data_IF_775536765448
#
_entry.id   IF_775536765448
#
_cell.length_a   1.000
_cell.length_b   1.000
_cell.length_c   1.000
_cell.angle_alpha   90.00
_cell.angle_beta   90.00
_cell.angle_gamma   90.00
#
_symmetry.space_group_name_H-M   'P 1'
#
loop_
_entity.id
_entity.type
_entity.pdbx_description
1 polymer ?
#
# COMPACT_ATOMS: atom_id res chain seq x y z
N UNK A 1 -4.96 6.39 18.10
CA UNK A 1 -4.94 6.07 19.31
C UNK A 1 -3.47 6.49 20.11
N UNK A 2 -3.03 6.93 20.89
CA UNK A 2 -1.76 6.67 21.24
C UNK A 2 -0.77 5.52 21.67
N UNK A 3 -0.33 4.64 20.83
CA UNK A 3 -0.17 3.12 20.71
C UNK A 3 1.70 3.30 21.71
N UNK A 4 1.03 3.33 22.92
CA UNK A 4 2.49 2.83 24.19
C UNK A 4 3.05 2.11 23.14
N UNK A 5 4.29 2.07 23.67
CA UNK A 5 5.63 1.57 23.17
C UNK A 5 5.04 0.18 23.03
N UNK A 6 5.15 -1.07 22.41
CA UNK A 6 4.75 -2.47 21.89
C UNK A 6 5.71 -3.56 22.68
N UNK A 7 4.90 -4.14 23.58
CA UNK A 7 6.35 -5.13 24.35
C UNK A 7 6.12 -5.85 23.15
N UNK A 8 6.32 -5.74 21.83
CA UNK A 8 7.30 -6.25 20.85
C UNK A 8 8.44 -7.23 21.10
N UNK A 9 8.75 -7.53 19.51
CA UNK A 9 10.43 -7.65 19.61
C UNK A 9 11.30 -6.96 19.76
N UNK A 10 12.02 -7.31 20.81
CA UNK A 10 12.84 -6.20 21.41
C UNK A 10 14.00 -6.59 20.52
N UNK A 11 14.56 -8.16 19.71
CA UNK A 11 16.00 -7.38 19.13
C UNK A 11 16.11 -8.84 18.11
N UNK A 12 16.62 -8.35 17.04
CA UNK A 12 16.87 -9.34 16.11
C UNK A 12 18.49 -9.88 15.91
N UNK A 13 18.81 -10.90 15.40
CA UNK A 13 19.92 -11.48 15.15
C UNK A 13 20.13 -12.67 14.50
N UNK A 14 21.51 -12.50 13.09
CA UNK A 14 21.57 -13.63 12.99
C UNK A 14 22.45 -14.89 13.40
N UNK A 15 22.18 -16.66 13.17
CA UNK A 15 22.94 -17.12 14.01
C UNK A 15 22.48 -18.85 13.41
N UNK A 16 22.69 -19.51 13.96
CA UNK A 16 22.49 -21.35 13.21
C UNK A 16 21.41 -21.50 12.70
N UNK A 17 20.30 -21.00 13.48
CA UNK A 17 19.09 -21.23 12.86
C UNK A 17 17.74 -20.23 13.29
N UNK A 18 17.24 -20.36 12.28
CA UNK A 18 15.44 -19.05 12.43
C UNK A 18 14.68 -19.74 13.91
N UNK A 19 15.09 -18.91 15.13
CA UNK A 19 13.87 -18.81 15.56
C UNK A 19 13.77 -17.73 16.68
N UNK A 20 12.57 -17.98 17.26
CA UNK A 20 12.12 -16.79 18.41
C UNK A 20 12.13 -17.28 19.84
N UNK A 21 13.13 -16.85 20.47
CA UNK A 21 13.31 -17.07 22.08
C UNK A 21 12.68 -15.44 22.81
N UNK A 22 11.80 -15.94 23.65
CA UNK A 22 11.17 -14.40 24.16
C UNK A 22 11.60 -13.04 23.32
N UNK A 23 11.74 -12.28 23.55
CA UNK A 23 11.33 -11.01 22.60
C UNK A 23 12.18 -10.93 21.67
N UNK A 24 13.35 -12.29 21.42
CA UNK A 24 14.45 -12.08 20.01
C UNK A 24 13.92 -12.93 19.35
N UNK A 25 14.23 -12.75 18.14
CA UNK A 25 14.36 -13.21 16.91
C UNK A 25 15.59 -13.38 15.85
N UNK A 26 15.67 -14.96 15.89
CA UNK A 26 17.02 -15.04 15.38
C UNK A 26 16.66 -15.66 13.86
N UNK A 27 17.48 -15.06 12.85
CA UNK A 27 17.52 -15.57 11.57
C UNK A 27 18.88 -16.57 11.47
N UNK A 28 18.74 -17.57 10.27
CA UNK A 28 19.27 -18.35 9.81
C UNK A 28 20.72 -17.63 9.42
N UNK A 29 22.19 -17.78 9.79
CA UNK A 29 23.32 -17.69 8.51
C UNK A 29 22.95 -18.11 7.61
N UNK A 30 23.58 -17.18 6.83
CA UNK A 30 24.09 -18.38 5.55
C UNK A 30 22.55 -17.95 4.08
N UNK A 31 21.20 -18.01 5.06
CA UNK A 31 20.09 -17.82 4.05
C UNK A 31 20.41 -16.64 3.10
N UNK A 32 21.19 -15.83 3.30
CA UNK A 32 21.26 -14.92 1.86
C UNK A 32 21.82 -15.66 0.34
N UNK A 33 22.78 -17.36 0.57
CA UNK A 33 22.97 -17.63 -0.76
C UNK A 33 21.63 -18.53 -1.26
N UNK A 34 20.78 -18.78 -0.50
CA UNK A 34 19.41 -19.39 -0.55
C UNK A 34 18.58 -18.39 -1.33
N UNK A 35 18.14 -17.14 -0.91
CA UNK A 35 17.95 -16.24 -1.42
C UNK A 35 18.04 -15.58 -3.02
N UNK A 36 20.06 -15.50 -3.40
CA UNK A 36 20.08 -15.40 -4.60
C UNK A 36 19.89 -16.65 -5.56
N UNK A 37 19.94 -17.70 -5.04
CA UNK A 37 20.00 -19.27 -5.61
C UNK A 37 18.61 -19.66 -6.22
N UNK A 38 17.30 -18.44 -5.32
CA UNK A 38 16.56 -19.20 -5.74
C UNK A 38 15.56 -18.22 -6.76
N UNK A 39 16.07 -17.64 -7.62
CA UNK A 39 15.76 -16.67 -8.36
C UNK A 39 16.95 -16.19 -9.69
N UNK A 40 16.76 -16.47 -10.87
CA UNK A 40 17.87 -16.30 -11.91
C UNK A 40 18.51 -15.14 -11.86
N UNK A 41 17.12 -14.14 -11.55
CA UNK A 41 17.46 -12.88 -11.78
C UNK A 41 17.77 -12.11 -11.03
N UNK A 42 18.14 -12.43 -9.98
CA UNK A 42 18.76 -12.30 -8.61
C UNK A 42 20.14 -12.27 -8.94
N UNK A 43 20.81 -11.47 -8.67
CA UNK A 43 22.52 -11.09 -8.79
C UNK A 43 23.37 -11.32 -7.62
N UNK A 44 22.50 -10.62 -6.35
CA UNK A 44 23.14 -10.15 -5.22
C UNK A 44 21.79 -9.97 -4.20
N UNK A 45 22.43 -10.15 -3.01
CA UNK A 45 21.16 -10.48 -1.95
C UNK A 45 22.42 -9.63 -0.95
N UNK A 46 22.12 -8.88 0.11
CA UNK A 46 22.61 -8.82 1.76
C UNK A 46 21.33 -8.57 2.39
N UNK A 47 21.30 -9.03 3.44
CA UNK A 47 20.15 -8.76 4.53
C UNK A 47 21.26 -7.88 5.98
N UNK A 48 20.30 -7.11 5.90
CA UNK A 48 20.51 -5.77 7.15
C UNK A 48 19.54 -5.91 8.28
N UNK A 49 20.14 -5.90 9.47
CA UNK A 49 19.18 -5.62 10.51
C UNK A 49 19.26 -4.23 10.80
N UNK A 50 18.74 -3.01 10.78
CA UNK A 50 18.10 -1.94 11.53
C UNK A 50 17.25 -1.72 12.43
N UNK A 51 18.61 -1.61 13.73
CA UNK A 51 17.47 -1.06 14.95
C UNK A 51 17.41 0.33 15.01
N UNK A 52 16.33 0.87 15.84
CA UNK A 52 15.62 2.01 15.77
C UNK A 52 17.15 3.25 15.92
N UNK A 53 18.08 2.95 16.80
CA UNK A 53 19.10 3.52 17.04
C UNK A 53 20.12 3.75 15.68
N UNK A 54 20.00 3.03 14.50
CA UNK A 54 20.51 3.11 13.10
C UNK A 54 19.47 3.82 12.24
N UNK A 55 18.67 4.14 12.06
CA UNK A 55 17.91 4.84 11.36
C UNK A 55 18.68 5.60 10.59
N UNK A 56 19.59 6.27 10.77
CA UNK A 56 19.94 7.00 9.90
C UNK A 56 21.30 6.01 9.34
N UNK A 57 20.93 4.92 8.60
CA UNK A 57 21.41 4.74 7.39
C UNK A 57 20.66 4.82 5.61
N UNK A 58 21.66 4.61 5.18
CA UNK A 58 21.23 4.92 3.24
C UNK A 58 20.73 4.32 2.96
N UNK A 59 19.91 4.20 2.15
CA UNK A 59 19.03 2.68 1.73
C UNK A 59 18.68 3.23 0.30
N UNK A 60 18.99 2.37 -0.63
CA UNK A 60 18.52 2.02 -2.02
C UNK A 60 17.12 1.81 -2.17
N UNK A 61 16.35 2.35 -3.41
CA UNK A 61 14.79 2.11 -3.31
C UNK A 61 14.14 1.29 -2.88
N UNK A 62 13.67 1.95 -1.79
CA UNK A 62 12.40 0.89 -0.49
C UNK A 62 11.40 0.40 -2.03
N UNK A 63 11.17 -1.07 -2.15
CA UNK A 63 10.26 -1.70 -2.86
C UNK A 63 9.23 -2.16 -2.35
N UNK A 64 9.48 -2.87 -1.41
CA UNK A 64 7.87 -3.09 -0.42
C UNK A 64 8.21 -2.66 1.11
N UNK A 65 6.99 -2.56 1.90
CA UNK A 65 7.39 -2.98 3.64
C UNK A 65 6.38 -4.10 3.40
N UNK A 66 6.28 -5.01 4.25
CA UNK A 66 5.75 -6.10 4.64
C UNK A 66 5.24 -6.50 6.16
N UNK A 67 4.32 -6.98 6.68
CA UNK A 67 4.15 -7.03 7.46
C UNK A 67 4.59 -8.92 7.78
N UNK A 68 4.89 -9.55 8.44
CA UNK A 68 5.41 -10.78 8.42
C UNK A 68 4.03 -11.38 9.86
N UNK A 69 3.56 -12.69 8.79
CA UNK A 69 2.44 -12.73 9.31
C UNK A 69 2.10 -14.16 8.68
N UNK A 70 1.15 -14.75 9.47
CA UNK A 70 0.97 -16.14 9.19
C UNK A 70 -0.95 -16.27 9.97
N UNK A 71 -1.56 -17.42 9.35
CA UNK A 71 -2.95 -18.19 10.08
C UNK A 71 -2.45 -18.74 10.73
N UNK A 72 -3.48 -19.08 11.64
CA UNK A 72 -3.48 -20.44 12.45
C UNK A 72 -4.45 -21.40 12.04
N UNK A 73 -3.37 -22.57 11.94
CA UNK A 73 -4.35 -23.67 11.89
C UNK A 73 -4.52 -24.12 10.32
N UNK A 74 -5.75 -24.22 10.00
CA UNK A 74 -6.17 -24.18 8.55
C UNK A 74 -7.03 -23.39 7.81
N UNK A 75 -6.92 -22.07 9.03
CA UNK A 75 -7.72 -21.38 8.66
C UNK A 75 -7.49 -20.39 6.99
N UNK A 76 -8.41 -19.59 6.23
CA UNK A 76 -7.28 -18.86 4.96
C UNK A 76 -7.91 -17.47 5.42
N UNK A 77 -7.69 -16.53 4.45
CA UNK A 77 -7.17 -14.91 4.69
C UNK A 77 -9.09 -14.88 4.04
N UNK A 78 -9.00 -13.99 5.13
CA UNK A 78 -10.68 -12.83 5.78
C UNK A 78 -11.24 -13.95 7.00
N UNK A 79 -10.69 -15.25 7.09
CA UNK A 79 -11.24 -16.13 8.69
C UNK A 79 -10.55 -16.54 9.56
N UNK A 80 -10.87 -16.80 10.50
CA UNK A 80 -10.19 -17.11 11.47
C UNK A 80 -8.88 -16.12 12.06
N UNK A 81 -8.05 -16.64 13.27
CA UNK A 81 -7.06 -15.95 13.64
C UNK A 81 -5.79 -15.82 12.64
N UNK A 82 -4.88 -14.49 12.69
CA UNK A 82 -3.66 -14.32 12.24
C UNK A 82 -3.12 -13.57 12.74
N UNK A 83 -2.12 -14.38 12.98
CA UNK A 83 -0.71 -13.88 14.15
C UNK A 83 0.05 -13.24 13.02
N UNK A 84 0.82 -12.15 13.83
CA UNK A 84 1.26 -10.55 13.16
C UNK A 84 2.25 -10.77 14.09
N UNK A 85 3.61 -10.52 13.84
CA UNK A 85 4.71 -10.23 14.10
C UNK A 85 4.93 -8.89 14.85
N UNK A 86 4.90 -7.97 15.81
CA UNK A 86 5.47 -6.61 16.05
C UNK A 86 6.72 -6.47 16.51
N UNK A 87 6.62 -5.16 16.33
CA UNK A 87 7.83 -4.58 16.32
C UNK A 87 8.85 -4.96 15.70
N UNK A 88 8.94 -5.31 14.82
CA UNK A 88 9.80 -5.51 13.49
C UNK A 88 8.90 -5.55 12.01
N UNK A 89 9.56 -5.40 10.85
CA UNK A 89 8.35 -4.91 9.49
C UNK A 89 10.22 -5.67 8.91
N UNK A 90 9.28 -6.41 7.65
CA UNK A 90 10.47 -6.86 6.33
C UNK A 90 10.58 -5.19 5.47
N UNK A 91 11.28 -5.02 4.98
CA UNK A 91 12.28 -3.98 4.23
C UNK A 91 12.56 -4.23 2.77
N UNK A 92 12.19 -4.43 1.85
CA UNK A 92 12.93 -5.02 0.37
C UNK A 92 13.23 -3.61 -0.60
N UNK A 93 14.70 -3.64 -0.74
CA UNK A 93 15.03 -2.26 -1.24
C UNK A 93 16.67 -3.34 -1.86
N UNK A 94 16.75 -2.06 -3.23
CA UNK A 94 17.42 -2.85 -4.19
C UNK A 94 17.85 -1.67 -5.79
N UNK A 95 18.83 -2.48 -6.28
CA UNK A 95 18.88 -1.42 -7.72
C UNK A 95 19.02 -3.02 -8.73
N UNK A 96 19.33 -2.47 -10.01
CA UNK A 96 19.98 -3.54 -10.73
C UNK A 96 21.11 -3.46 -10.74
N UNK A 97 21.90 -4.70 -11.83
CA UNK A 97 23.69 -4.62 -11.53
C UNK A 97 23.78 -3.61 -12.22
N UNK A 98 23.26 -2.43 -13.09
CA UNK A 98 23.84 -0.96 -12.86
C UNK A 98 23.91 0.06 -12.05
N UNK A 99 23.02 -0.22 -10.86
CA UNK A 99 22.71 0.49 -9.98
C UNK A 99 21.64 1.50 -10.16
N UNK A 100 20.71 1.45 -10.96
CA UNK A 100 19.55 1.70 -11.28
C UNK A 100 18.41 0.96 -10.51
N UNK A 101 17.21 1.70 -9.74
CA UNK A 101 16.50 1.83 -9.21
C UNK A 101 15.53 0.72 -9.63
N UNK A 102 14.99 -0.13 -9.01
CA UNK A 102 14.04 -1.16 -9.17
C UNK A 102 12.57 0.07 -8.92
N UNK A 103 11.59 0.15 -10.02
CA UNK A 103 10.42 0.09 -10.00
C UNK A 103 10.68 1.53 -11.23
N UNK A 104 9.58 2.15 -11.48
CA UNK A 104 9.69 3.10 -12.29
C UNK A 104 10.43 4.18 -12.18
N UNK A 105 9.98 5.13 -11.47
CA UNK A 105 10.60 6.95 -11.07
C UNK A 105 10.94 6.39 -9.52
N UNK A 106 11.86 7.10 -9.22
CA UNK A 106 12.49 7.85 -7.52
C UNK A 106 12.07 7.06 -6.55
N UNK A 107 12.52 7.02 -5.46
CA UNK A 107 12.19 5.78 -5.18
C UNK A 107 12.54 6.16 -3.49
N UNK A 108 12.08 6.66 -2.76
CA UNK A 108 12.69 6.57 -1.23
C UNK A 108 14.00 6.17 -1.03
N UNK A 109 14.76 6.54 -1.87
CA UNK A 109 16.57 6.04 -2.03
C UNK A 109 17.09 7.40 -0.77
N UNK A 110 17.70 7.03 -0.40
CA UNK A 110 18.52 7.94 1.20
C UNK A 110 18.53 7.18 2.08
N UNK A 111 18.48 8.27 3.51
CA UNK A 111 18.54 8.00 4.75
C UNK A 111 16.91 7.54 4.77
N UNK A 112 16.93 6.35 5.83
CA UNK A 112 15.87 5.92 5.77
C UNK A 112 14.93 6.98 6.96
N UNK A 113 15.41 7.36 8.06
CA UNK A 113 14.80 8.36 8.72
C UNK A 113 14.57 10.16 8.58
N UNK A 114 15.09 10.23 6.70
CA UNK A 114 14.24 11.16 5.75
C UNK A 114 13.45 10.89 5.13
N UNK A 115 13.50 9.89 4.40
CA UNK A 115 12.99 9.38 3.85
C UNK A 115 11.23 8.56 3.83
N UNK A 116 10.84 8.64 5.64
CA UNK A 116 9.95 7.62 5.22
C UNK A 116 9.03 8.57 5.89
N UNK A 117 7.26 8.57 5.86
CA UNK A 117 6.90 9.22 6.89
C UNK A 117 6.18 8.15 7.74
N UNK A 118 6.48 8.03 9.12
CA UNK A 118 6.28 7.02 9.89
C UNK A 118 5.40 6.98 10.25
N UNK A 119 4.34 6.34 10.39
CA UNK A 119 3.53 5.21 11.13
C UNK A 119 2.59 5.51 10.33
N UNK A 120 2.08 5.93 8.65
CA UNK A 120 1.74 6.00 7.80
C UNK A 120 1.30 4.66 7.59
N UNK A 121 0.24 4.08 6.80
CA UNK A 121 -0.30 2.74 6.76
C UNK A 121 0.31 2.10 5.66
N UNK A 122 1.11 2.60 5.11
CA UNK A 122 2.54 1.36 4.25
C UNK A 122 3.59 1.31 4.91
N UNK A 123 3.73 2.66 5.56
CA UNK A 123 5.08 2.98 6.28
C UNK A 123 5.33 2.09 7.67
N UNK A 124 7.17 1.84 7.95
CA UNK A 124 7.47 1.46 9.15
C UNK A 124 6.80 2.46 10.34
N UNK A 125 6.92 1.87 11.36
CA UNK A 125 6.34 2.37 13.04
C UNK A 125 7.64 3.01 13.31
N UNK A 126 7.55 3.86 14.36
CA UNK A 126 8.55 4.53 15.05
C UNK A 126 8.66 3.30 16.10
N UNK A 127 10.22 2.88 16.29
CA UNK A 127 10.68 1.60 17.18
C UNK A 127 10.89 0.51 16.54
N UNK A 128 10.28 0.35 15.49
CA UNK A 128 10.29 -0.78 14.45
C UNK A 128 11.92 -1.69 14.50
N UNK A 129 12.17 -2.73 14.39
CA UNK A 129 13.25 -2.79 13.76
C UNK A 129 12.70 -3.17 12.22
N UNK A 130 14.13 -3.16 11.28
CA UNK A 130 13.57 -3.50 10.03
C UNK A 130 14.90 -4.89 9.80
N UNK A 131 14.03 -5.70 9.47
CA UNK A 131 14.53 -6.61 8.55
C UNK A 131 14.87 -6.53 7.13
N UNK A 132 15.79 -5.70 6.79
CA UNK A 132 15.85 -5.03 5.51
C UNK A 132 16.80 -5.60 4.43
N UNK A 133 16.52 -6.37 2.97
CA UNK A 133 17.08 -6.75 1.94
C UNK A 133 17.27 -5.75 1.53
N UNK A 134 18.61 -5.99 0.88
CA UNK A 134 19.20 -5.00 -0.67
C UNK A 134 19.83 -6.09 -1.39
N UNK A 135 18.71 -6.09 -2.19
CA UNK A 135 18.78 -6.98 -3.35
C UNK A 135 19.08 -6.26 -5.10
N UNK A 136 19.67 -6.88 -5.59
CA UNK A 136 20.31 -6.84 -6.95
C UNK A 136 20.01 -7.22 -7.82
N UNK A 137 19.29 -6.98 -8.74
CA UNK A 137 18.56 -7.89 -10.03
C UNK A 137 19.55 -7.47 -11.51
N UNK A 138 18.82 -8.31 -12.24
CA UNK A 138 19.85 -8.10 -13.51
C UNK A 138 19.58 -6.76 -14.04
N UNK A 139 20.56 -6.40 -15.02
CA UNK A 139 20.83 -5.36 -15.63
C UNK A 139 19.61 -5.01 -16.48
N UNK A 140 18.69 -4.19 -17.05
CA UNK A 140 17.47 -4.18 -17.89
C UNK A 140 16.14 -4.77 -17.03
N UNK A 141 15.91 -5.42 -16.36
CA UNK A 141 14.97 -6.17 -15.79
C UNK A 141 14.28 -5.56 -14.65
N UNK A 142 15.20 -4.17 -14.41
CA UNK A 142 14.49 -3.47 -12.72
C UNK A 142 13.21 -2.42 -13.42
N UNK A 143 12.85 -2.37 -14.25
CA UNK A 143 11.56 -1.68 -14.52
C UNK A 143 10.37 -2.34 -15.15
N UNK A 144 10.62 -3.82 -15.44
CA UNK A 144 9.86 -4.69 -16.02
C UNK A 144 9.27 -5.44 -14.56
N UNK A 145 7.85 -5.89 -14.46
CA UNK A 145 7.72 -7.18 -13.71
C UNK A 145 8.57 -8.06 -12.90
N UNK A 146 9.63 -8.46 -14.24
CA UNK A 146 10.20 -9.95 -13.44
C UNK A 146 11.38 -9.30 -12.57
N UNK A 147 11.57 -8.11 -13.06
CA UNK A 147 12.69 -7.92 -11.98
C UNK A 147 12.25 -7.75 -10.52
N UNK A 148 11.24 -7.00 -10.31
CA UNK A 148 10.67 -7.08 -8.89
C UNK A 148 10.25 -8.27 -8.65
N UNK A 149 9.17 -8.98 -9.29
CA UNK A 149 8.63 -10.29 -9.20
C UNK A 149 9.34 -11.13 -8.36
N UNK A 150 10.86 -11.35 -9.21
CA UNK A 150 12.13 -12.05 -8.75
C UNK A 150 12.90 -11.58 -7.54
N UNK A 151 13.20 -10.52 -7.28
CA UNK A 151 13.48 -9.76 -6.09
C UNK A 151 12.30 -9.84 -4.96
N UNK A 152 11.24 -9.74 -4.93
CA UNK A 152 10.08 -10.10 -3.90
C UNK A 152 9.63 -11.55 -3.57
N UNK A 153 9.73 -12.82 -4.88
CA UNK A 153 10.31 -13.80 -4.49
C UNK A 153 10.97 -14.53 -3.93
N UNK A 154 12.31 -14.13 -4.07
CA UNK A 154 13.47 -14.72 -3.76
C UNK A 154 13.54 -13.95 -1.90
N UNK A 155 13.25 -12.59 -1.48
CA UNK A 155 13.36 -12.17 -0.31
C UNK A 155 12.36 -12.46 0.61
N UNK A 156 11.14 -13.16 0.21
CA UNK A 156 10.38 -14.32 0.58
C UNK A 156 10.81 -15.61 1.48
N UNK A 157 11.31 -15.86 0.99
CA UNK A 157 12.47 -16.97 1.76
C UNK A 157 12.60 -16.93 3.32
N UNK A 158 12.98 -15.99 3.73
CA UNK A 158 13.37 -15.14 4.56
C UNK A 158 12.00 -15.07 5.45
N UNK A 159 11.21 -14.62 5.01
CA UNK A 159 10.01 -14.49 5.46
C UNK A 159 8.98 -15.54 5.58
N UNK A 160 9.15 -16.72 5.17
CA UNK A 160 8.33 -17.91 5.14
C UNK A 160 8.97 -19.12 6.31
N UNK A 161 10.13 -19.01 6.02
CA UNK A 161 11.44 -19.37 7.37
C UNK A 161 10.96 -18.89 8.59
N UNK A 162 10.73 -17.42 9.06
CA UNK A 162 10.07 -16.88 9.88
C UNK A 162 8.84 -17.79 10.40
N UNK A 163 8.06 -17.19 9.48
CA UNK A 163 6.39 -17.99 9.35
C UNK A 163 6.01 -19.24 9.95
N UNK A 164 7.36 -20.46 9.53
CA UNK A 164 6.75 -21.31 10.26
C UNK A 164 7.49 -21.69 12.01
N UNK A 165 8.37 -20.82 11.57
CA UNK A 165 8.43 -20.69 13.57
C UNK A 165 7.38 -19.72 14.42
N UNK A 166 6.48 -19.05 13.63
CA UNK A 166 5.48 -18.06 14.26
C UNK A 166 4.48 -19.28 14.59
N UNK A 167 4.17 -20.16 13.23
CA UNK A 167 3.57 -21.20 13.53
C UNK A 167 3.64 -22.22 15.05
N UNK A 168 4.66 -22.48 15.48
CA UNK A 168 5.27 -23.77 16.60
C UNK A 168 5.03 -23.06 18.02
N UNK A 169 4.92 -21.33 17.51
CA UNK A 169 4.79 -20.52 18.71
C UNK A 169 3.37 -20.42 19.90
N UNK A 170 3.68 -21.04 20.76
CA UNK A 170 2.37 -21.06 21.76
C UNK A 170 1.54 -19.95 22.11
N UNK A 171 0.78 -19.77 22.90
CA UNK A 171 0.12 -18.31 23.09
C UNK A 171 0.36 -17.84 24.20
N UNK A 172 1.15 -17.97 25.02
CA UNK A 172 1.76 -17.11 25.81
C UNK A 172 2.54 -15.85 25.06
N UNK A 173 3.01 -16.37 23.42
CA UNK A 173 3.78 -15.02 22.99
C UNK A 173 2.56 -14.08 22.57
N UNK A 174 1.56 -14.03 22.59
CA UNK A 174 0.25 -13.11 22.03
C UNK A 174 0.33 -12.10 23.34
N UNK A 175 0.68 -10.56 22.59
CA UNK A 175 0.87 -9.87 23.62
C UNK A 175 -0.29 -8.64 23.23
N UNK A 176 -1.40 -8.40 21.68
CA UNK A 176 -2.15 -7.79 21.90
C UNK A 176 -3.34 -8.62 20.68
N UNK A 177 -4.59 -8.83 21.15
CA UNK A 177 -5.73 -9.01 20.20
C UNK A 177 -6.46 -7.99 19.83
N UNK A 178 -6.88 -8.03 18.40
CA UNK A 178 -7.84 -6.86 18.35
C UNK A 178 -9.12 -8.34 17.10
N UNK A 179 -9.91 -7.77 17.39
CA UNK A 179 -11.51 -8.84 16.68
C UNK A 179 -11.53 -7.85 15.65
N UNK A 180 -11.53 -7.96 14.08
CA UNK A 180 -12.51 -7.42 12.80
C UNK A 180 -13.57 -7.90 12.61
N UNK A 181 -14.49 -7.26 12.33
CA UNK A 181 -15.87 -8.09 11.86
C UNK A 181 -16.54 -7.36 10.56
N UNK A 182 -16.54 -8.15 9.30
CA UNK A 182 -17.14 -7.76 8.44
C UNK A 182 -18.63 -8.39 8.43
N UNK A 183 -19.63 -7.34 8.61
CA UNK A 183 -21.07 -7.88 9.06
C UNK A 183 -21.88 -7.23 8.60
N UNK A 184 -22.79 -8.34 7.42
CA UNK A 184 -24.23 -7.30 7.04
C UNK A 184 -24.98 -6.37 8.10
N UNK A 185 -25.04 -5.44 7.71
CA UNK A 185 -25.81 -4.25 8.65
C UNK A 185 -27.30 -3.99 8.10
N UNK A 186 -28.05 -4.83 8.24
CA UNK A 186 -29.75 -4.43 7.42
C UNK A 186 -29.84 -3.27 7.77
N UNK A 187 -30.40 -2.44 6.50
CA UNK A 187 -30.93 -1.10 7.01
C UNK A 187 -30.22 0.17 6.75
N UNK A 188 -28.67 -0.04 6.76
CA UNK A 188 -27.32 0.97 6.53
C UNK A 188 -27.07 1.45 5.63
N UNK A 189 -26.45 2.14 5.05
CA UNK A 189 -25.91 2.10 3.84
C UNK A 189 -25.12 1.86 3.09
N UNK A 190 -25.51 1.03 2.20
CA UNK A 190 -24.27 -0.08 1.84
C UNK A 190 -23.17 0.94 0.81
N UNK A 191 -21.92 0.45 0.91
CA UNK A 191 -20.68 1.25 0.57
C UNK A 191 -20.09 -0.03 -0.07
N UNK A 192 -19.39 0.15 -1.01
CA UNK A 192 -18.42 -0.07 -1.80
C UNK A 192 -16.73 0.44 -2.07
N UNK A 193 -15.73 0.07 -2.22
CA UNK A 193 -13.88 0.70 -2.49
C UNK A 193 -13.83 0.00 -3.47
N UNK A 194 -13.97 0.31 -4.62
CA UNK A 194 -13.00 0.40 -5.82
C UNK A 194 -11.94 1.08 -5.69
N UNK A 195 -10.62 -0.17 -5.72
CA UNK A 195 -9.02 0.52 -5.94
C UNK A 195 -8.72 0.15 -7.04
N UNK A 196 -8.48 1.13 -7.78
CA UNK A 196 -7.70 1.18 -9.07
C UNK A 196 -6.03 0.88 -8.94
N UNK A 197 -5.62 0.30 -9.03
CA UNK A 197 -4.20 -0.30 -9.50
C UNK A 197 -3.02 0.05 -10.15
N UNK A 198 -1.92 0.92 -9.98
CA UNK A 198 -1.35 1.56 -10.77
C UNK A 198 -0.23 0.43 -11.63
N UNK A 199 -0.07 0.68 -12.13
CA UNK A 199 1.14 0.00 -13.06
C UNK A 199 1.16 0.40 -14.48
N UNK A 200 2.71 0.67 -15.22
CA UNK A 200 2.44 0.92 -16.52
C UNK A 200 3.03 -0.43 -17.09
N UNK A 201 1.63 -0.67 -17.92
CA UNK A 201 2.21 -2.15 -18.57
C UNK A 201 2.22 -3.27 -17.99
N UNK A 202 2.43 -3.58 -17.05
CA UNK A 202 2.98 -4.54 -16.31
C UNK A 202 2.15 -5.36 -15.20
N UNK A 203 0.44 -4.76 -15.42
CA UNK A 203 -0.06 -4.96 -14.26
C UNK A 203 -0.88 -6.41 -13.93
N UNK A 204 -0.61 -6.98 -14.93
CA UNK A 204 -1.06 -8.31 -15.19
C UNK A 204 -0.30 -9.59 -13.91
N UNK A 205 0.65 -9.16 -13.69
CA UNK A 205 1.28 -9.70 -12.54
C UNK A 205 1.55 -8.95 -11.25
N UNK A 206 1.06 -7.95 -10.97
CA UNK A 206 1.36 -6.77 -10.22
C UNK A 206 0.62 -6.97 -9.00
N UNK A 207 -0.53 -7.63 -9.10
CA UNK A 207 -1.23 -8.60 -7.76
C UNK A 207 -1.68 -9.58 -8.06
N UNK A 208 -1.25 -10.25 -6.62
CA UNK A 208 -1.42 -12.21 -6.57
C UNK A 208 -2.37 -12.05 -5.54
N UNK A 209 -3.27 -12.73 -5.67
CA UNK A 209 -4.40 -13.15 -4.65
C UNK A 209 -3.83 -14.37 -3.91
N UNK A 210 -3.14 -14.04 -2.66
CA UNK A 210 -2.54 -15.70 -2.21
C UNK A 210 -3.78 -16.40 -1.13
N UNK A 211 -3.47 -17.11 -0.88
CA UNK A 211 -3.99 -17.81 0.22
C UNK A 211 -3.26 -17.84 1.53
N UNK A 212 -1.92 -17.05 1.71
CA UNK A 212 -1.66 -17.13 3.14
C UNK A 212 -1.63 -14.99 3.48
N UNK A 213 -1.24 -15.11 4.28
CA UNK A 213 -0.66 -13.55 4.04
C UNK A 213 0.71 -12.79 3.75
N UNK A 214 0.53 -11.94 3.07
CA UNK A 214 2.12 -11.51 2.32
C UNK A 214 2.60 -12.31 2.11
N UNK A 215 3.34 -12.12 0.58
CA UNK A 215 4.79 -12.99 0.26
C UNK A 215 4.58 -13.87 -0.83
N UNK A 216 5.18 -13.87 -1.74
CA UNK A 216 4.93 -14.92 -3.12
C UNK A 216 5.21 -16.43 -2.65
N UNK A 217 6.09 -16.80 -1.31
CA UNK A 217 6.57 -18.13 -0.99
C UNK A 217 5.72 -18.77 -0.09
N UNK A 218 5.95 -17.62 0.83
CA UNK A 218 4.67 -18.19 1.82
C UNK A 218 3.03 -17.78 1.67
N UNK A 219 3.04 -17.03 0.54
CA UNK A 219 1.40 -16.51 0.16
C UNK A 219 1.68 -17.55 -1.05
N UNK A 220 0.74 -18.96 -0.63
CA UNK A 220 0.44 -19.30 -1.92
C UNK A 220 -0.87 -18.83 -3.18
N UNK A 221 -0.35 -18.15 -4.06
CA UNK A 221 -0.77 -17.81 -5.11
C UNK A 221 -2.28 -18.23 -5.67
N UNK A 222 -3.25 -17.46 -5.59
CA UNK A 222 -4.28 -18.22 -5.57
C UNK A 222 -4.74 -17.53 -7.19
N UNK A 223 -5.04 -16.12 -7.70
CA UNK A 223 -5.22 -15.51 -8.93
C UNK A 223 -4.35 -14.47 -8.98
N UNK A 224 -3.63 -14.79 -10.40
CA UNK A 224 -3.44 -13.64 -11.00
C UNK A 224 -4.48 -12.41 -11.04
N UNK A 225 -4.41 -11.15 -10.70
CA UNK A 225 -5.61 -10.42 -10.95
C UNK A 225 -5.84 -9.91 -12.65
N UNK A 226 -4.42 -9.15 -13.17
CA UNK A 226 -5.10 -9.35 -14.80
C UNK A 226 -5.45 -7.24 -14.26
N UNK A 227 -5.93 -6.79 -15.13
CA UNK A 227 -6.79 -5.52 -14.87
C UNK A 227 -8.42 -5.72 -15.26
N UNK A 228 -8.93 -6.57 -14.76
CA UNK A 228 -10.28 -7.26 -14.55
C UNK A 228 -10.39 -6.86 -13.76
N UNK A 229 -11.63 -6.25 -12.92
CA UNK A 229 -11.74 -6.22 -11.30
C UNK A 229 -12.43 -7.58 -10.99
N UNK A 230 -11.85 -7.56 -9.68
CA UNK A 230 -12.17 -8.56 -8.80
C UNK A 230 -12.70 -8.10 -7.24
N UNK A 231 -13.85 -8.61 -6.67
CA UNK A 231 -13.87 -8.58 -5.51
C UNK A 231 -13.23 -9.70 -4.31
N UNK A 232 -12.87 -8.77 -3.26
CA UNK A 232 -12.68 -9.28 -1.82
C UNK A 232 -12.94 -8.92 -0.96
N UNK A 233 -13.45 -9.94 0.30
CA UNK A 233 -13.51 -9.53 1.35
C UNK A 233 -13.18 -8.54 1.96
N UNK A 234 -13.70 -7.17 2.77
CA UNK A 234 -12.64 -6.77 3.41
C UNK A 234 -11.58 -6.89 4.58
N UNK A 235 -12.11 -8.07 4.99
CA UNK A 235 -11.25 -8.69 6.27
C UNK A 235 -10.16 -9.63 4.90
N UNK A 236 -10.33 -9.76 3.78
CA UNK A 236 -9.12 -10.33 3.28
C UNK A 236 -8.01 -9.37 3.02
N UNK A 237 -8.19 -8.04 2.62
CA UNK A 237 -8.08 -7.17 2.56
C UNK A 237 -6.94 -6.78 3.65
N UNK A 238 -7.41 -6.72 4.98
CA UNK A 238 -6.74 -6.40 5.86
C UNK A 238 -6.05 -7.89 6.37
N UNK A 239 -6.26 -9.07 5.75
CA UNK A 239 -5.39 -10.22 5.72
C UNK A 239 -4.15 -10.59 5.61
N UNK A 240 -4.12 -9.40 4.38
CA UNK A 240 -3.09 -9.26 3.04
C UNK A 240 -3.27 -9.81 2.17
N UNK A 241 -4.16 -10.30 1.40
CA UNK A 241 -4.91 -10.63 0.46
C UNK A 241 -3.76 -9.87 -0.81
N UNK A 242 -3.52 -9.14 -0.59
CA UNK A 242 -2.75 -7.85 -1.50
C UNK A 242 -1.39 -7.77 -1.36
N UNK A 243 -0.60 -8.50 -2.20
CA UNK A 243 0.93 -8.37 -2.11
C UNK A 243 1.59 -6.85 -3.72
N UNK A 244 2.03 -6.08 -3.27
CA UNK A 244 2.54 -4.92 -4.10
C UNK A 244 3.63 -5.43 -4.33
N UNK A 245 3.93 -5.97 -5.71
CA UNK A 245 5.07 -6.31 -6.59
C UNK A 245 5.69 -5.16 -6.78
N UNK A 246 5.06 -4.04 -7.33
CA UNK A 246 5.74 -2.77 -8.28
C UNK A 246 5.50 -1.67 -7.42
N UNK A 247 6.85 -0.71 -7.57
CA UNK A 247 6.73 0.36 -7.57
C UNK A 247 6.76 0.85 -8.29
N UNK A 248 5.88 2.06 -8.22
CA UNK A 248 6.05 3.07 -9.34
C UNK A 248 6.26 4.43 -9.16
N UNK A 249 7.29 4.83 -8.75
CA UNK A 249 8.14 6.24 -8.57
C UNK A 249 7.63 6.52 -7.03
N UNK A 250 7.56 7.74 -6.73
CA UNK A 250 6.87 8.17 -5.50
C UNK A 250 5.88 8.77 -5.49
N UNK A 251 5.24 8.86 -6.97
CA UNK A 251 3.70 9.13 -6.89
C UNK A 251 3.00 8.07 -6.72
N UNK A 252 3.08 6.62 -6.46
CA UNK A 252 2.83 5.41 -6.68
C UNK A 252 3.01 4.47 -5.60
N UNK A 253 3.25 4.88 -4.47
CA UNK A 253 4.00 3.58 -3.64
C UNK A 253 3.30 2.92 -2.51
N UNK A 254 2.20 2.07 -3.32
CA UNK A 254 1.71 1.32 -2.62
C UNK A 254 2.29 0.31 -2.03
N UNK A 255 2.68 0.10 -0.36
CA UNK A 255 3.27 -1.16 0.18
C UNK A 255 2.36 -2.25 0.18
N UNK A 256 2.95 -3.41 0.55
CA UNK A 256 1.85 -4.64 1.20
C UNK A 256 1.76 -4.17 2.44
N UNK A 257 2.14 -3.71 3.30
CA UNK A 257 1.67 -2.92 4.22
C UNK A 257 0.59 -2.40 4.36
N UNK A 258 0.68 -1.60 3.61
CA UNK A 258 -0.85 -0.33 3.20
C UNK A 258 -1.89 -1.10 3.07
N UNK A 259 -2.49 -2.27 2.23
CA UNK A 259 -3.52 -2.93 2.35
C UNK A 259 -3.47 -3.67 3.61
N UNK A 260 -3.27 -4.24 3.93
CA UNK A 260 -2.92 -5.25 5.75
C UNK A 260 -3.53 -4.20 6.49
N UNK A 261 -3.28 -2.56 6.08
CA UNK A 261 -4.18 -1.10 7.27
C UNK A 261 -4.55 -0.18 6.37
N UNK A 262 -5.13 -0.63 5.93
CA UNK A 262 -5.89 -0.23 4.55
C UNK A 262 -6.82 1.08 5.18
N UNK A 263 -6.62 2.39 5.55
CA UNK A 263 -7.80 3.22 6.10
C UNK A 263 -8.79 3.40 5.82
N UNK A 264 -9.29 3.30 4.68
CA UNK A 264 -10.56 3.75 4.37
C UNK A 264 -11.60 2.74 4.24
N UNK A 265 -11.21 1.08 4.21
CA UNK A 265 -11.26 -0.27 4.51
C UNK A 265 -11.50 0.06 6.82
N UNK A 266 -10.70 0.21 6.78
CA UNK A 266 -10.72 -0.02 8.72
C UNK A 266 -12.02 1.17 8.80
N UNK A 267 -12.12 2.47 8.11
CA UNK A 267 -13.12 3.36 8.53
C UNK A 267 -14.27 2.98 8.30
N UNK A 268 -14.73 2.69 7.40
CA UNK A 268 -15.81 2.05 6.90
C UNK A 268 -16.47 0.68 7.86
N UNK A 269 -15.60 -0.02 8.44
CA UNK A 269 -15.87 -1.35 9.19
C UNK A 269 -16.42 -0.88 10.38
N UNK A 270 -15.45 0.05 10.81
CA UNK A 270 -15.78 0.93 12.03
C UNK A 270 -16.75 2.03 12.19
N UNK A 271 -17.19 2.60 10.87
CA UNK A 271 -18.66 2.88 10.93
C UNK A 271 -19.89 2.83 11.10
N UNK A 272 -20.54 3.22 12.10
CA UNK A 272 -22.02 2.18 12.50
C UNK A 272 -22.92 2.50 11.45
N UNK A 273 -23.05 4.06 10.29
CA UNK A 273 -24.08 4.23 9.36
C UNK A 273 -23.96 3.36 8.44
N UNK A 274 -22.63 2.82 8.04
CA UNK A 274 -22.33 2.18 6.55
C UNK A 274 -22.35 0.66 6.50
N UNK A 275 -22.54 -0.25 5.36
CA UNK A 275 -22.43 -1.37 5.45
C UNK A 275 -21.50 -1.40 4.08
N UNK A 276 -20.26 -1.30 4.51
CA UNK A 276 -19.11 -2.15 3.87
C UNK A 276 -19.09 -3.40 2.98
N UNK A 277 -19.85 -3.59 1.47
CA UNK A 277 -20.18 -4.67 0.79
C UNK A 277 -18.75 -5.38 0.49
N UNK A 278 -17.73 -4.46 0.20
CA UNK A 278 -16.50 -5.19 -0.16
C UNK A 278 -15.74 -4.13 -0.81
N UNK A 279 -14.28 -4.64 -0.92
CA UNK A 279 -13.50 -4.39 -2.04
C UNK A 279 -13.32 -4.73 -3.38
N UNK A 280 -13.45 -3.85 -4.20
CA UNK A 280 -12.57 -4.54 -5.90
C UNK A 280 -11.58 -3.91 -6.21
N UNK A 281 -10.85 -4.48 -6.25
CA UNK A 281 -9.43 -4.29 -6.93
C UNK A 281 -9.25 -3.99 -8.25
N UNK A 282 -9.09 -3.60 -9.22
CA UNK A 282 -8.93 -3.24 -10.74
C UNK A 282 -7.66 -2.68 -11.20
N UNK A 283 -7.05 -3.26 -12.05
CA UNK A 283 -5.60 -2.66 -12.69
C UNK A 283 -5.78 -1.82 -13.75
N UNK A 284 -4.71 -0.84 -14.06
CA UNK A 284 -4.86 0.01 -15.30
C UNK A 284 -4.09 -0.46 -16.27
N UNK A 285 -4.58 -0.66 -16.96
CA UNK A 285 -4.49 -0.75 -18.80
C UNK A 285 -3.85 0.17 -19.40
N UNK A 286 -2.56 0.17 -20.40
CA UNK A 286 -2.30 1.12 -21.12
C UNK A 286 -2.87 1.52 -22.35
N UNK A 287 -3.74 0.84 -22.71
CA UNK A 287 -4.45 1.47 -24.13
C UNK A 287 -6.16 1.64 -23.79
N UNK A 288 -6.34 2.96 -24.21
CA UNK A 288 -7.49 3.63 -23.84
C UNK A 288 -8.73 2.84 -24.04
N UNK A 289 -8.75 1.50 -25.14
CA UNK A 289 -9.87 0.94 -25.49
C UNK A 289 -10.11 -0.22 -23.81
N UNK A 290 -9.01 -0.60 -23.28
CA UNK A 290 -9.09 -1.65 -22.68
C UNK A 290 -9.26 -1.04 -21.01
N UNK A 291 -8.57 0.41 -21.01
CA UNK A 291 -9.00 1.29 -19.85
C UNK A 291 -10.91 1.29 -19.57
N UNK A 292 -11.40 1.74 -20.76
CA UNK A 292 -12.95 1.87 -21.43
C UNK A 292 -14.02 0.59 -20.70
N UNK A 293 -12.91 -0.51 -21.54
CA UNK A 293 -13.66 -2.20 -21.31
C UNK A 293 -13.76 -2.67 -19.73
N UNK A 294 -12.56 -2.11 -18.82
CA UNK A 294 -12.35 -2.41 -17.71
C UNK A 294 -13.29 -1.94 -16.95
N UNK A 295 -13.18 -0.26 -17.19
CA UNK A 295 -13.94 0.64 -16.42
C UNK A 295 -15.86 0.14 -16.50
N UNK A 296 -16.34 -0.23 -17.66
CA UNK A 296 -17.47 -0.57 -17.52
C UNK A 296 -17.73 -1.84 -17.07
N UNK A 297 -17.05 -2.81 -17.29
CA UNK A 297 -16.62 -3.88 -15.76
C UNK A 297 -16.72 -3.53 -14.38
N UNK A 298 -15.99 -2.35 -13.86
CA UNK A 298 -16.28 -1.82 -12.41
C UNK A 298 -17.93 -1.23 -12.19
N UNK A 299 -18.39 -0.87 -13.31
CA UNK A 299 -19.71 0.06 -12.84
C UNK A 299 -20.68 -1.43 -13.31
N UNK A 300 -20.77 -2.68 -14.02
CA UNK A 300 -21.58 -3.52 -13.61
C UNK A 300 -21.81 -4.14 -12.81
N UNK A 301 -20.00 -4.57 -11.68
CA UNK A 301 -20.11 -4.85 -10.76
C UNK A 301 -20.19 -4.33 -9.92
N UNK A 302 -20.43 -3.05 -9.52
CA UNK A 302 -21.17 -1.83 -8.52
C UNK A 302 -22.24 -2.07 -8.52
N UNK A 303 -22.84 -2.06 -9.69
CA UNK A 303 -24.51 -1.99 -10.11
C UNK A 303 -24.70 -3.14 -9.58
N UNK A 304 -24.39 -4.56 -9.49
CA UNK A 304 -24.65 -5.82 -9.03
C UNK A 304 -24.63 -6.20 -7.63
N UNK A 305 -24.00 -5.13 -7.01
CA UNK A 305 -23.61 -5.78 -5.61
C UNK A 305 -24.64 -4.45 -5.10
N UNK A 306 -25.54 -3.86 -5.60
CA UNK A 306 -26.69 -2.62 -5.57
C UNK A 306 -26.56 -1.92 -4.34
N UNK A 307 -25.48 -0.99 -4.27
CA UNK A 307 -24.70 -0.31 -3.30
C UNK A 307 -25.38 1.22 -3.25
N UNK A 308 -25.44 2.07 -2.17
CA UNK A 308 -25.89 2.93 -1.92
C UNK A 308 -24.79 4.26 -2.30
N UNK A 309 -23.50 3.92 -2.69
CA UNK A 309 -22.66 4.72 -2.61
C UNK A 309 -21.26 4.24 -2.73
N UNK A 310 -20.22 4.76 -3.58
CA UNK A 310 -18.96 3.82 -4.00
C UNK A 310 -17.79 4.99 -3.49
N UNK A 311 -16.78 4.17 -3.33
CA UNK A 311 -15.41 5.21 -3.53
C UNK A 311 -14.21 4.61 -4.54
N UNK A 312 -13.79 5.66 -4.92
CA UNK A 312 -12.80 4.65 -6.14
C UNK A 312 -11.26 5.46 -5.52
N UNK A 313 -10.40 4.63 -5.41
CA UNK A 313 -8.90 5.04 -5.41
C UNK A 313 -8.16 4.63 -5.75
N UNK A 314 -7.22 5.68 -6.08
CA UNK A 314 -5.75 5.58 -7.21
C UNK A 314 -4.92 6.45 -6.75
N UNK A 315 -3.57 5.59 -5.85
CA UNK A 315 -2.49 6.69 -5.64
C UNK A 315 -1.60 7.10 -6.73
N UNK A 316 -1.91 7.33 -7.78
CA UNK A 316 -0.56 7.55 -9.16
C UNK A 316 -1.76 8.54 -9.51
N UNK A 317 -0.99 9.16 -10.88
CA UNK A 317 -1.78 10.51 -11.42
C UNK A 317 -1.17 9.84 -12.87
N UNK A 318 -1.79 10.29 -13.72
CA UNK A 318 -1.26 11.25 -15.29
C UNK A 318 -2.18 10.11 -15.67
N UNK A 319 -1.66 8.90 -16.88
CA UNK A 319 -2.14 8.05 -17.25
C UNK A 319 -3.25 7.13 -16.54
N UNK A 320 -3.15 7.22 -15.71
CA UNK A 320 -4.28 6.19 -14.81
C UNK A 320 -5.45 6.49 -14.54
N UNK A 321 -5.32 8.14 -14.59
CA UNK A 321 -6.45 9.14 -14.38
C UNK A 321 -7.29 8.88 -15.72
N UNK A 322 -6.84 8.44 -16.76
CA UNK A 322 -7.86 8.33 -17.86
C UNK A 322 -9.12 7.23 -17.05
N UNK A 323 -8.33 6.02 -16.53
CA UNK A 323 -9.69 4.76 -16.26
C UNK A 323 -10.28 5.54 -14.86
N UNK A 324 -9.95 5.98 -13.84
CA UNK A 324 -9.99 6.23 -12.66
C UNK A 324 -11.42 7.43 -12.75
N UNK A 325 -10.87 8.39 -13.73
CA UNK A 325 -12.36 9.06 -14.09
C UNK A 325 -13.05 8.27 -14.80
N UNK A 326 -12.39 7.54 -15.92
CA UNK A 326 -13.77 6.03 -16.00
C UNK A 326 -14.69 5.47 -15.04
N UNK A 327 -14.06 5.14 -13.89
CA UNK A 327 -14.30 4.53 -13.43
C UNK A 327 -15.45 5.24 -12.28
N UNK A 328 -15.58 6.32 -12.00
CA UNK A 328 -16.21 7.26 -11.09
C UNK A 328 -17.23 7.85 -12.09
N UNK A 329 -17.57 7.80 -13.57
CA UNK A 329 -18.34 7.50 -14.81
C UNK A 329 -19.17 6.81 -14.80
N UNK A 330 -18.38 5.48 -14.95
CA UNK A 330 -19.32 4.65 -15.12
C UNK A 330 -19.71 4.26 -14.29
N UNK A 331 -19.84 4.64 -12.42
CA UNK A 331 -20.35 4.12 -11.45
C UNK A 331 -21.42 5.42 -11.48
N UNK A 332 -21.06 6.30 -11.37
CA UNK A 332 -22.03 7.79 -11.28
C UNK A 332 -23.36 7.74 -12.03
N UNK A 333 -23.10 7.86 -13.23
CA UNK A 333 -23.79 7.10 -14.60
C UNK A 333 -24.99 6.75 -14.25
N UNK A 334 -24.86 5.74 -13.20
CA UNK A 334 -25.42 4.35 -12.67
C UNK A 334 -26.90 5.19 -11.65
N UNK A 335 -26.02 6.10 -11.06
CA UNK A 335 -27.06 7.27 -10.12
C UNK A 335 -26.59 7.02 -8.84
N UNK A 336 -25.23 6.46 -8.84
CA UNK A 336 -24.60 6.12 -7.37
C UNK A 336 -23.60 7.15 -7.30
N UNK A 337 -23.72 7.90 -5.87
CA UNK A 337 -22.62 8.49 -5.08
C UNK A 337 -21.37 8.28 -5.40
N UNK A 338 -20.51 8.99 -6.02
CA UNK A 338 -19.14 8.64 -5.75
C UNK A 338 -17.96 9.36 -5.61
N UNK A 339 -17.25 9.18 -4.79
CA UNK A 339 -16.27 9.74 -3.79
C UNK A 339 -14.15 9.49 -4.78
N UNK A 340 -13.84 10.31 -4.84
CA UNK A 340 -12.74 9.75 -5.38
C UNK A 340 -11.55 10.54 -5.07
N UNK A 341 -10.38 9.64 -4.58
CA UNK A 341 -9.22 9.58 -4.29
C UNK A 341 -8.07 9.34 -4.89
N UNK A 342 -7.06 10.69 -4.98
CA UNK A 342 -5.99 10.26 -5.66
C UNK A 342 -5.01 11.73 -5.34
N UNK A 343 -3.99 11.30 -5.99
CA UNK A 343 -2.78 12.38 -6.08
C UNK A 343 -3.46 13.64 -7.38
N UNK A 344 -4.37 14.05 -6.78
CA UNK A 344 -5.24 15.46 -8.08
C UNK A 344 -5.01 16.50 -7.72
N UNK A 345 -4.39 17.24 -6.76
CA UNK A 345 -5.00 18.85 -6.37
C UNK A 345 -3.88 19.62 -7.65
N UNK A 346 -2.05 19.71 -7.01
CA UNK A 346 -1.25 20.52 -7.80
C UNK A 346 -0.79 19.74 -8.82
N UNK A 347 0.05 18.74 -8.90
CA UNK A 347 0.78 18.35 -10.20
C UNK A 347 0.13 17.08 -10.87
N UNK A 348 -0.40 16.37 -9.92
CA UNK A 348 -1.32 15.58 -10.15
C UNK A 348 -2.44 15.96 -10.64
N UNK A 349 -2.60 17.02 -10.93
CA UNK A 349 -4.27 17.47 -11.36
C UNK A 349 -5.12 17.17 -12.44
N UNK A 350 -6.37 16.44 -12.68
CA UNK A 350 -6.56 16.04 -13.80
C UNK A 350 -6.69 16.01 -14.90
N UNK A 351 -6.62 16.17 -15.73
CA UNK A 351 -6.11 16.15 -17.42
C UNK A 351 -7.36 15.55 -17.92
N UNK A 352 -8.08 15.24 -17.34
CA UNK A 352 -9.46 14.27 -17.49
C UNK A 352 -10.50 14.79 -16.69
N UNK A 353 -11.34 14.38 -16.97
CA UNK A 353 -12.99 14.76 -15.58
C UNK A 353 -14.12 14.47 -16.06
N UNK A 354 -15.20 14.46 -15.82
CA UNK A 354 -16.25 14.17 -15.89
C UNK A 354 -17.53 14.65 -14.97
N UNK A 355 -18.60 14.86 -15.04
CA UNK A 355 -19.52 15.58 -14.10
C UNK A 355 -19.70 14.74 -12.84
N UNK A 356 -19.39 13.41 -12.92
CA UNK A 356 -19.67 12.45 -11.45
C UNK A 356 -18.33 13.07 -10.89
N UNK A 357 -17.35 13.47 -10.96
CA UNK A 357 -16.29 13.76 -10.43
C UNK A 357 -16.38 14.89 -9.31
N UNK A 358 -17.06 15.05 -8.86
CA UNK A 358 -17.73 15.81 -7.92
C UNK A 358 -16.68 16.64 -6.35
N UNK A 359 -16.88 15.18 -5.92
CA UNK A 359 -16.53 14.70 -4.66
C UNK A 359 -14.87 14.10 -4.77
N UNK A 360 -13.75 14.72 -4.63
CA UNK A 360 -12.34 14.20 -4.35
C UNK A 360 -11.61 14.81 -3.49
N UNK A 361 -10.90 13.72 -3.13
CA UNK A 361 -9.47 14.01 -1.79
C UNK A 361 -8.61 13.92 -2.38
N UNK A 362 -7.63 14.61 -2.28
CA UNK A 362 -6.45 14.60 -2.76
C UNK A 362 -5.22 13.92 -1.82
N UNK A 363 -4.82 13.09 -2.01
CA UNK A 363 -3.96 12.10 -0.91
C UNK A 363 -2.31 12.75 -0.92
N UNK A 364 -1.95 13.27 -1.82
CA UNK A 364 -0.68 13.81 -1.79
C UNK A 364 -0.44 14.79 -0.44
N UNK A 365 1.29 14.39 0.54
CA UNK A 365 1.22 14.80 1.58
C UNK A 365 2.44 15.99 1.14
N UNK A 366 2.78 16.33 0.48
CA UNK A 366 4.14 17.33 -0.29
C UNK A 366 3.54 18.98 0.23
N UNK A 367 3.95 19.19 0.85
CA UNK A 367 3.52 20.77 1.30
C UNK A 367 3.37 21.67 -0.05
N UNK A 368 3.64 21.73 -1.25
CA UNK A 368 3.21 22.14 -2.18
C UNK A 368 2.36 21.65 -3.24
N UNK A 369 2.35 20.47 -3.15
CA UNK A 369 1.25 19.04 -3.53
C UNK A 369 2.18 18.55 -5.14
N UNK A 370 3.28 18.75 -5.31
CA UNK A 370 4.33 18.50 -5.85
C UNK A 370 4.64 16.62 -5.56
N UNK A 371 4.95 15.61 -6.74
CA UNK A 371 6.00 14.80 -6.51
C UNK A 371 6.98 14.59 -5.46
N UNK A 372 7.41 13.61 -4.75
CA UNK A 372 8.11 13.85 -3.68
C UNK A 372 8.83 12.29 -3.87
N UNK A 373 9.83 11.73 -3.33
CA UNK A 373 10.71 10.71 -2.82
C UNK A 373 10.62 9.47 -1.56
N UNK A 374 9.11 10.68 -0.66
CA UNK A 374 9.45 10.25 0.68
C UNK A 374 8.26 9.09 0.54
N UNK A 375 8.78 7.94 1.16
CA UNK A 375 7.76 6.92 1.29
C UNK A 375 6.63 7.39 1.98
N UNK A 376 5.31 6.99 1.81
CA UNK A 376 4.12 7.20 2.16
C UNK A 376 3.71 8.36 1.98
N UNK A 377 4.69 9.56 1.24
CA UNK A 377 3.80 10.92 0.76
C UNK A 377 2.54 10.71 -0.42
N UNK A 378 2.24 9.76 -1.00
CA UNK A 378 1.19 9.85 -2.39
C UNK A 378 0.05 8.77 -1.51
N UNK A 379 0.61 7.90 -0.64
CA UNK A 379 -0.51 6.72 0.13
C UNK A 379 -1.62 7.60 0.84
N UNK A 380 -3.19 6.61 0.62
CA UNK A 380 -4.08 7.16 1.35
C UNK A 380 -3.48 6.96 3.07
N UNK A 381 -4.28 7.89 3.58
CA UNK A 381 -4.21 7.31 5.53
C UNK A 381 -5.53 7.76 5.68
N UNK A 382 -5.41 7.62 7.34
CA UNK A 382 -6.15 7.96 8.11
C UNK A 382 -7.65 9.17 7.29
N UNK A 383 -6.87 10.22 8.17
CA UNK A 383 -7.64 11.18 8.36
C UNK A 383 -7.89 11.58 6.74
N UNK A 384 -7.65 10.87 5.67
CA UNK A 384 -8.54 11.13 4.05
C UNK A 384 -9.38 10.35 3.84
N UNK A 385 -9.25 9.10 4.58
CA UNK A 385 -10.49 7.86 4.51
C UNK A 385 -11.71 8.50 5.38
N UNK A 386 -10.93 9.36 6.91
CA UNK A 386 -12.65 9.87 7.33
C UNK A 386 -13.41 11.01 6.75
N UNK A 387 -12.86 11.58 6.10
CA UNK A 387 -12.94 13.10 5.09
C UNK A 387 -13.60 12.02 4.14
N UNK A 388 -12.84 11.12 3.18
CA UNK A 388 -14.02 10.60 2.05
C UNK A 388 -15.06 10.26 2.55
N UNK A 389 -14.94 9.18 3.66
CA UNK A 389 -16.44 8.55 4.39
C UNK A 389 -17.77 9.80 4.47
N UNK A 390 -17.21 10.81 5.28
CA UNK A 390 -17.90 11.95 5.67
C UNK A 390 -18.63 12.78 4.43
N UNK A 391 -18.09 12.90 3.22
CA UNK A 391 -18.16 13.44 2.27
C UNK A 391 -19.48 12.14 1.15
N UNK A 392 -18.92 11.23 1.46
CA UNK A 392 -19.61 9.73 0.95
C UNK A 392 -21.17 9.92 1.79
N UNK A 393 -21.29 9.99 2.56
CA UNK A 393 -22.30 10.13 3.76
C UNK A 393 -23.18 11.21 3.46
N UNK A 394 -22.76 12.48 3.33
CA UNK A 394 -23.43 13.61 3.00
C UNK A 394 -23.85 13.45 1.23
N UNK A 395 -23.31 12.73 0.59
CA UNK A 395 -23.70 12.91 -0.92
C UNK A 395 -24.63 11.81 -1.19
N UNK A 396 -24.74 10.79 -0.18
CA UNK A 396 -25.82 9.86 -0.09
C UNK A 396 -26.96 10.27 0.64
N UNK A 397 -27.01 11.19 1.43
CA UNK A 397 -27.86 11.93 2.02
C UNK A 397 -28.62 13.41 1.57
N UNK A 398 -28.27 13.19 0.10
CA UNK A 398 -28.06 14.76 -0.77
C UNK A 398 -27.88 15.82 -0.23
N UNK A 399 -27.11 16.19 0.74
CA UNK A 399 -26.41 17.67 1.31
C UNK A 399 -25.47 17.82 0.20
N UNK A 400 -25.24 19.17 0.21
CA UNK A 400 -24.07 19.89 -0.47
C UNK A 400 -22.69 19.82 0.35
N UNK A 401 -21.71 19.31 -0.17
CA UNK A 401 -20.46 18.83 0.21
C UNK A 401 -19.36 19.83 -0.44
N UNK A 402 -18.85 20.87 0.71
CA UNK A 402 -17.98 21.36 -0.33
C UNK A 402 -16.46 20.78 -0.32
N UNK A 403 -15.86 20.64 -1.56
CA UNK A 403 -14.86 19.78 -1.94
C UNK A 403 -13.47 20.78 -2.35
N UNK A 404 -12.13 20.27 -2.00
CA UNK A 404 -11.03 21.31 -2.94
C UNK A 404 -11.19 21.51 -4.67
N UNK A 405 -11.39 22.35 -5.36
CA UNK A 405 -10.90 21.95 -6.85
C UNK A 405 -9.57 21.31 -7.08
N UNK A 406 -10.13 20.66 -7.93
CA UNK A 406 -8.49 19.68 -8.95
C UNK A 406 -7.62 20.81 -10.06
N UNK A 407 -7.33 21.48 -9.32
CA UNK A 407 -6.33 22.75 -10.71
C UNK A 407 -5.37 22.48 -10.12
N UNK A 408 -4.08 23.21 -10.90
CA UNK A 408 -2.43 23.32 -10.74
C UNK A 408 -3.01 24.85 -10.42
N UNK A 409 -2.80 24.64 -9.14
CA UNK A 409 -3.04 26.22 -8.15
C UNK A 409 -2.47 25.24 -6.46
N UNK A 410 -1.70 26.31 -5.58
CA UNK A 410 -1.14 26.07 -4.42
C UNK A 410 -1.92 25.88 -3.62
N UNK A 411 -3.15 27.11 -4.15
CA UNK A 411 -4.03 27.03 -2.92
C UNK A 411 -5.02 25.89 -2.94
N UNK A 412 -5.20 25.22 -3.95
CA UNK A 412 -6.09 24.00 -3.83
C UNK A 412 -5.07 23.07 -2.90
N UNK A 413 -3.82 22.76 -2.98
CA UNK A 413 -3.35 22.03 -1.76
C UNK A 413 -4.01 22.17 -0.46
N UNK A 414 -3.70 23.47 -0.11
CA UNK A 414 -3.68 24.18 1.23
C UNK A 414 -5.32 24.19 1.13
N UNK A 415 -6.47 24.47 0.76
CA UNK A 415 -7.76 24.29 0.95
C UNK A 415 -8.06 22.31 1.07
N UNK A 416 -7.39 21.74 0.26
CA UNK A 416 -7.44 20.19 0.56
C UNK A 416 -7.35 20.09 2.03
N UNK A 417 -6.21 20.14 2.04
CA UNK A 417 -5.40 20.10 3.66
C UNK A 417 -6.51 20.59 4.88
N UNK A 418 -6.94 21.77 5.04
CA UNK A 418 -7.98 22.45 5.61
C UNK A 418 -9.26 21.28 5.81
N UNK A 419 -9.98 20.97 4.50
CA UNK A 419 -11.13 20.08 4.40
C UNK A 419 -10.45 18.73 5.56
N UNK A 420 -9.46 17.97 4.91
CA UNK A 420 -9.05 17.35 5.62
C UNK A 420 -8.84 17.40 7.12
N UNK A 421 -8.53 18.36 7.39
CA UNK A 421 -7.93 17.97 8.78
C UNK A 421 -9.47 19.00 9.95
N UNK A 422 -10.22 19.75 9.27
CA UNK A 422 -11.80 19.61 9.71
C UNK A 422 -12.23 18.50 9.72
N UNK A 423 -12.81 17.45 9.09
CA UNK A 423 -13.16 16.48 8.85
C UNK A 423 -12.61 15.01 10.36
N UNK A 424 -11.32 15.09 10.31
CA UNK A 424 -10.64 14.29 11.41
C UNK A 424 -10.49 14.98 12.49
N UNK A 425 -10.25 16.22 12.60
CA UNK A 425 -10.21 16.76 14.02
C UNK A 425 -8.56 17.14 14.40
N UNK A 426 -7.69 16.29 13.24
CA UNK A 426 -6.53 16.43 13.46
C UNK A 426 -5.58 16.94 12.28
N UNK A 427 -4.36 17.56 13.02
CA UNK A 427 -3.66 18.00 11.42
C UNK A 427 -2.64 17.02 10.52
N UNK A 428 -2.84 17.01 9.35
CA UNK A 428 -1.63 16.34 8.58
C UNK A 428 -0.84 16.47 8.75
N UNK A 429 0.36 15.57 8.63
CA UNK A 429 1.75 15.67 8.61
C UNK A 429 2.37 15.96 7.07
N UNK A 430 2.61 17.22 6.85
CA UNK A 430 3.22 17.32 5.34
C UNK A 430 4.76 16.95 5.27
N UNK A 431 5.38 16.80 4.32
CA UNK A 431 6.72 16.54 3.90
C UNK A 431 7.21 18.05 2.90
N UNK A 432 8.36 18.35 3.36
CA UNK A 432 9.02 18.99 2.28
C UNK A 432 9.36 18.54 0.75
N UNK A 433 9.13 19.21 -0.28
CA UNK A 433 9.08 18.69 -2.00
C UNK A 433 10.48 18.75 -1.52
N UNK A 434 10.33 17.46 -2.69
CA UNK A 434 11.33 16.67 -3.60
C UNK A 434 13.24 17.46 -3.68
N UNK A 435 12.85 18.76 -3.97
CA UNK A 435 13.27 19.73 -4.22
C UNK A 435 14.19 20.19 -2.94
N UNK A 436 13.48 20.50 -1.65
CA UNK A 436 14.59 20.61 -0.75
C UNK A 436 15.03 19.56 0.23
N UNK A 437 14.62 18.44 -0.54
CA UNK A 437 15.63 16.87 0.23
C UNK A 437 17.20 17.31 0.03
N UNK A 438 18.31 16.43 0.76
CA UNK A 438 19.40 17.02 0.50
C UNK A 438 19.66 15.18 -0.76
N UNK A 439 20.40 15.95 -2.59
CA UNK A 439 20.65 14.41 -2.57
C UNK A 439 21.77 13.80 -2.10
N UNK A 440 20.94 12.48 -2.30
CA UNK A 440 21.91 11.18 -2.18
C UNK A 440 23.25 11.47 -2.30
N UNK A 441 23.92 10.86 -1.93
CA UNK A 441 25.61 10.55 -2.33
C UNK A 441 25.79 9.92 -3.44
N UNK A 442 24.97 8.46 -3.57
CA UNK A 442 25.17 7.73 -4.92
C UNK A 442 24.52 8.36 -5.99
N UNK A 443 23.32 9.12 -5.55
CA UNK A 443 22.93 10.33 -6.46
C UNK A 443 23.63 11.35 -7.40
N UNK A 444 24.46 12.03 -6.35
CA UNK A 444 25.21 12.63 -6.91
C UNK A 444 26.41 12.23 -7.71
N UNK A 445 27.23 11.04 -7.49
CA UNK A 445 28.10 10.31 -7.99
C UNK A 445 27.97 9.99 -9.48
N UNK A 446 26.41 9.45 -9.62
CA UNK A 446 26.04 8.98 -10.95
C UNK A 446 25.29 10.31 -11.89
N UNK A 447 25.07 11.88 -11.42
CA UNK A 447 24.62 12.44 -11.96
C UNK A 447 25.82 13.69 -12.52
N UNK A 448 26.63 13.82 -11.37
CA UNK A 448 27.77 14.58 -11.89
C UNK A 448 29.14 14.01 -12.80
#
# INVERSE_FOLDING_TARGET
RDRSPSRGLGDVYKRQETKIEGTTLYIREGIEAEVIANQELVKDFHLEIITPDQYHTYSETIMDVQPIATKEGDAILGEGATRVLDGVVMMLTGTDEGGVQIGEFGSSEGYLDENIMWGRPGCPDKGEIFIKGNIVVQEKTNMERRGPMAAHTAFDIITQEIREVMKELDDSFIVEDEELKSIRRPGKKKVVIVKEIMGQGAMHDNFILPVEPVGILGARANVDLGNVPVCVSPLEVLDGCIHALTCIGPASKEMSRHYWREPLVLEALHDEEVDLCGVVFVGSPQINAEKYYVSRRVGHTVEMMDVDGAFVTTEGFGNNHIDFASHIEQIGMRGIPVVGLSFCAVQGALVVGNKYMQYMVDNNKSESGIENEVLGCNTLCQEEGIRALAMLKAAMAGEEVKAAEKKWNPNVKSTNVELIEAACGKKIELVDNEQSLPMSQKRKEKYD
#
